data_IF_734758006714
#
_entry.id   IF_734758006714
#
_cell.length_a   1.000
_cell.length_b   1.000
_cell.length_c   1.000
_cell.angle_alpha   90.00
_cell.angle_beta   90.00
_cell.angle_gamma   90.00
#
_symmetry.space_group_name_H-M   'P 1'
#
loop_
_entity.id
_entity.type
_entity.pdbx_description
1 polymer ?
#
# COMPACT_ATOMS: atom_id res chain seq x y z
N UNK A 1 9.23 14.15 -4.85
CA UNK A 1 10.07 13.57 -4.41
C UNK A 1 9.60 11.49 -4.06
N UNK A 2 10.96 11.00 -4.17
CA UNK A 2 10.63 9.52 -3.83
C UNK A 2 10.89 9.02 -2.38
N UNK A 3 10.26 8.37 -1.83
CA UNK A 3 10.61 7.53 -0.64
C UNK A 3 12.03 7.04 -0.65
N UNK A 4 12.85 6.75 0.04
CA UNK A 4 14.11 6.42 0.71
C UNK A 4 14.65 5.48 1.75
N UNK A 5 15.56 4.97 1.64
CA UNK A 5 16.01 4.48 3.22
C UNK A 5 17.36 5.57 3.99
N UNK A 6 17.00 5.56 4.95
CA UNK A 6 18.19 5.88 5.86
C UNK A 6 18.57 5.20 7.10
N UNK A 7 19.78 5.89 7.41
CA UNK A 7 20.37 5.54 8.70
C UNK A 7 19.68 5.88 9.50
N UNK A 8 19.25 4.78 10.52
CA UNK A 8 18.82 5.50 12.16
C UNK A 8 19.53 6.74 12.87
N UNK A 9 21.25 6.62 13.18
CA UNK A 9 22.15 7.50 13.49
C UNK A 9 22.20 8.64 12.99
N UNK A 10 21.67 8.82 11.77
CA UNK A 10 21.76 10.61 11.36
C UNK A 10 20.59 11.39 11.32
N UNK A 11 21.17 12.16 11.85
CA UNK A 11 20.69 13.31 12.43
C UNK A 11 20.08 14.34 11.31
N UNK A 12 19.75 13.54 10.14
CA UNK A 12 18.89 14.59 8.90
C UNK A 12 17.20 14.53 9.29
N UNK A 13 16.72 15.53 9.26
CA UNK A 13 14.89 15.72 9.56
C UNK A 13 14.52 15.12 7.89
N UNK A 14 12.96 14.24 8.16
CA UNK A 14 12.50 13.88 7.05
C UNK A 14 11.74 15.41 6.34
N UNK A 15 11.56 15.53 5.27
CA UNK A 15 11.29 16.68 4.62
C UNK A 15 9.55 17.08 5.22
N UNK A 16 9.28 18.35 4.75
CA UNK A 16 8.09 18.80 5.20
C UNK A 16 6.78 17.53 4.78
N UNK A 17 5.85 17.43 5.87
CA UNK A 17 4.70 16.60 5.55
C UNK A 17 5.07 14.78 5.43
N UNK A 18 6.42 14.37 5.48
CA UNK A 18 6.74 13.08 5.19
C UNK A 18 7.20 12.54 7.15
N UNK A 19 7.06 11.38 6.75
CA UNK A 19 7.33 10.94 8.10
C UNK A 19 8.46 9.84 7.88
N UNK A 20 8.90 9.61 8.76
CA UNK A 20 10.36 8.24 9.15
C UNK A 20 9.94 7.50 10.05
N UNK A 21 9.29 6.18 9.70
CA UNK A 21 9.45 5.00 10.64
C UNK A 21 10.59 4.08 10.53
N UNK A 22 10.36 3.08 11.28
CA UNK A 22 11.54 1.89 11.64
C UNK A 22 11.50 0.96 10.60
N UNK A 23 12.25 0.33 9.69
CA UNK A 23 12.40 -0.20 8.92
C UNK A 23 13.48 -1.24 8.90
N UNK A 24 13.78 -1.54 10.45
CA UNK A 24 14.57 -2.78 10.62
C UNK A 24 15.99 -2.95 9.95
N UNK A 25 16.55 -3.77 10.17
CA UNK A 25 18.01 -3.44 9.38
C UNK A 25 17.77 -3.98 8.13
N UNK A 26 18.87 -3.01 7.14
CA UNK A 26 19.11 -3.25 5.41
C UNK A 26 20.27 -3.40 5.57
N UNK A 27 21.03 -4.40 4.68
CA UNK A 27 22.37 -4.68 4.35
C UNK A 27 23.80 -4.37 5.62
N UNK A 28 23.06 -4.85 6.54
CA UNK A 28 23.72 -4.75 8.08
C UNK A 28 23.70 -3.53 8.92
N UNK A 29 22.61 -2.55 8.54
CA UNK A 29 22.24 -1.28 8.90
C UNK A 29 21.01 -0.95 9.61
N UNK A 30 20.71 -0.49 10.86
CA UNK A 30 19.38 -0.16 11.25
C UNK A 30 18.99 0.98 10.31
N UNK A 31 17.90 1.15 9.53
CA UNK A 31 17.46 2.24 8.77
C UNK A 31 16.37 2.57 9.17
N UNK A 32 15.34 3.32 8.65
CA UNK A 32 14.36 4.48 8.66
C UNK A 32 13.42 4.07 7.60
N UNK A 33 12.36 3.98 6.38
CA UNK A 33 11.84 4.42 5.80
C UNK A 33 11.04 5.81 5.82
N UNK A 34 11.39 6.41 4.79
CA UNK A 34 11.29 8.22 4.72
C UNK A 34 10.32 8.09 3.37
N UNK A 35 8.91 8.64 4.02
CA UNK A 35 8.24 8.90 2.99
C UNK A 35 7.05 9.85 3.15
N UNK A 36 6.16 10.60 2.17
CA UNK A 36 4.49 10.88 2.65
C UNK A 36 3.46 10.12 2.79
N UNK A 37 3.05 9.94 3.64
CA UNK A 37 1.62 8.99 4.24
C UNK A 37 0.84 9.12 3.38
N UNK A 38 0.72 10.46 2.64
CA UNK A 38 -0.50 10.67 2.04
C UNK A 38 -0.60 10.27 0.69
N UNK A 39 0.35 9.69 0.17
CA UNK A 39 1.12 9.76 -1.30
C UNK A 39 1.47 8.75 -1.11
N UNK A 40 1.82 8.08 -0.86
CA UNK A 40 2.63 6.73 -0.44
C UNK A 40 2.71 5.38 -0.19
N UNK A 41 2.42 4.53 -0.53
CA UNK A 41 1.99 3.04 0.37
C UNK A 41 3.24 2.45 0.34
N UNK A 42 4.01 1.70 1.47
CA UNK A 42 4.87 0.97 1.68
C UNK A 42 4.61 -0.57 2.06
N UNK A 43 5.35 -1.78 1.51
CA UNK A 43 5.13 -3.15 1.89
C UNK A 43 6.20 -3.38 2.00
N UNK A 44 6.10 -4.21 3.45
CA UNK A 44 7.59 -4.86 3.33
C UNK A 44 6.71 -6.10 3.59
N UNK A 45 8.37 -7.19 2.68
CA UNK A 45 8.01 -8.63 2.31
C UNK A 45 9.31 -9.31 3.08
N UNK A 46 8.91 -9.80 4.36
CA UNK A 46 9.98 -11.07 4.59
C UNK A 46 9.66 -12.15 4.57
N UNK A 47 11.04 -12.69 3.87
CA UNK A 47 11.11 -14.12 3.39
C UNK A 47 11.20 -13.85 2.46
N UNK A 48 11.82 -14.50 1.46
CA UNK A 48 11.64 -14.36 -0.01
C UNK A 48 10.69 -14.54 -0.64
N UNK A 49 10.25 -13.58 -0.98
CA UNK A 49 8.86 -13.89 -1.50
C UNK A 49 9.32 -14.20 -3.27
N UNK A 50 8.36 -15.35 -3.17
CA UNK A 50 7.70 -15.82 -4.33
C UNK A 50 7.55 -15.08 -5.71
N UNK A 51 8.05 -15.91 -6.73
CA UNK A 51 7.38 -15.29 -8.26
C UNK A 51 5.81 -14.48 -8.08
N UNK A 52 5.16 -15.28 -7.92
CA UNK A 52 3.72 -15.26 -7.65
C UNK A 52 3.46 -13.87 -6.40
N UNK A 53 3.98 -13.59 -5.50
CA UNK A 53 4.04 -11.94 -4.35
C UNK A 53 4.51 -11.36 -5.03
N UNK A 54 5.76 -10.95 -5.79
CA UNK A 54 6.21 -10.11 -6.59
C UNK A 54 5.32 -9.81 -8.27
N UNK A 55 4.58 -10.70 -8.74
CA UNK A 55 3.94 -10.38 -9.90
C UNK A 55 2.52 -9.98 -9.20
N UNK A 56 2.03 -9.96 -8.24
CA UNK A 56 0.83 -9.31 -7.72
C UNK A 56 1.09 -8.16 -7.22
N UNK A 57 2.58 -7.75 -6.14
CA UNK A 57 2.62 -6.52 -5.97
C UNK A 57 3.17 -5.93 -6.97
N UNK A 58 3.96 -5.90 -8.30
CA UNK A 58 3.94 -5.31 -9.51
C UNK A 58 2.77 -4.82 -9.83
N UNK A 59 1.54 -5.89 -10.29
CA UNK A 59 -0.05 -5.84 -10.90
C UNK A 59 -0.76 -4.52 -9.79
N UNK A 60 -0.33 -4.88 -8.54
CA UNK A 60 -0.97 -3.56 -7.69
C UNK A 60 -0.30 -2.36 -7.53
N UNK A 61 0.46 -2.18 -8.84
CA UNK A 61 1.13 -0.91 -8.96
C UNK A 61 2.91 -0.53 -8.15
N UNK A 62 2.75 -1.49 -7.25
CA UNK A 62 4.19 -1.43 -6.55
C UNK A 62 5.17 -1.72 -7.08
N UNK A 63 6.67 -0.97 -6.97
CA UNK A 63 7.63 -0.70 -7.00
C UNK A 63 8.89 -1.47 -6.07
N UNK A 64 9.79 -2.01 -6.78
CA UNK A 64 10.74 -2.36 -5.41
C UNK A 64 11.19 -1.05 -5.21
N UNK A 65 11.94 -0.76 -4.01
CA UNK A 65 12.43 -0.22 -3.31
C UNK A 65 13.88 -0.29 -2.33
N UNK A 66 14.04 -1.52 -1.89
CA UNK A 66 14.75 -1.94 -1.44
C UNK A 66 15.40 -3.55 -1.82
N UNK A 67 16.22 -4.32 -1.17
CA UNK A 67 16.21 -5.88 -1.16
C UNK A 67 17.41 -6.20 -0.94
N UNK A 68 17.12 -6.78 0.22
CA UNK A 68 18.45 -7.56 0.99
C UNK A 68 18.14 -8.55 1.39
N UNK A 69 18.85 -9.47 0.89
CA UNK A 69 18.18 -11.40 0.86
C UNK A 69 17.19 -11.40 0.73
N UNK A 70 16.61 -11.93 2.28
CA UNK A 70 15.01 -12.34 2.06
C UNK A 70 14.13 -11.69 2.07
N UNK A 71 14.55 -10.29 2.35
CA UNK A 71 13.68 -9.41 2.51
C UNK A 71 13.00 -8.15 1.38
N UNK A 72 12.02 -8.18 0.72
CA UNK A 72 11.95 -6.69 -0.01
C UNK A 72 11.16 -5.70 0.59
N UNK A 73 11.29 -4.62 -0.01
CA UNK A 73 10.58 -3.44 0.43
C UNK A 73 9.68 -2.43 -1.00
N UNK A 74 8.62 -2.37 -0.64
CA UNK A 74 7.90 -2.51 -2.33
C UNK A 74 7.15 -1.02 -1.67
N UNK A 75 7.15 0.06 -3.08
CA UNK A 75 5.99 1.13 -2.61
C UNK A 75 5.65 1.22 -3.80
N UNK A 76 4.03 2.06 -3.62
CA UNK A 76 3.48 2.59 -4.63
C UNK A 76 2.80 3.93 -4.20
N UNK A 77 2.81 4.52 -5.52
CA UNK A 77 2.26 6.42 -5.05
C UNK A 77 0.40 5.86 -5.37
N UNK A 78 -0.22 5.77 -4.09
CA UNK A 78 -1.57 6.34 -4.30
C UNK A 78 -2.21 7.04 -5.05
N UNK A 79 -1.47 8.51 -5.40
CA UNK A 79 -2.17 9.35 -6.25
C UNK A 79 -1.97 8.96 -8.12
N UNK A 80 -1.34 8.35 -8.18
CA UNK A 80 -0.63 7.29 -9.61
C UNK A 80 -1.36 6.50 -9.68
N UNK A 81 -1.84 5.47 -9.08
CA UNK A 81 -2.58 4.60 -9.01
C UNK A 81 -3.87 4.90 -9.49
N UNK A 82 -4.58 5.92 -8.57
CA UNK A 82 -5.80 6.32 -8.80
C UNK A 82 -5.80 7.45 -10.35
N UNK A 83 -4.38 7.76 -10.87
CA UNK A 83 -4.71 8.37 -12.39
C UNK A 83 -4.90 7.31 -13.37
N UNK A 84 -4.32 6.12 -13.03
CA UNK A 84 -3.84 4.92 -14.03
C UNK A 84 -5.41 4.15 -13.96
N UNK A 85 -6.18 3.76 -13.02
CA UNK A 85 -7.77 3.66 -12.78
C UNK A 85 -8.22 4.31 -14.20
N UNK A 86 -8.78 3.77 -15.08
CA UNK A 86 -10.12 4.14 -15.52
C UNK A 86 -11.16 4.26 -14.78
N UNK A 87 -12.30 5.33 -15.12
CA UNK A 87 -13.09 5.31 -13.85
C UNK A 87 -14.32 4.07 -14.50
N UNK A 88 -13.71 3.11 -13.87
CA UNK A 88 -14.67 1.88 -13.90
C UNK A 88 -16.28 1.99 -13.09
N UNK A 89 -17.22 2.24 -13.85
CA UNK A 89 -18.59 2.30 -13.10
C UNK A 89 -18.68 1.52 -12.14
N UNK A 90 -19.20 3.10 -11.79
CA UNK A 90 -20.16 2.26 -10.48
C UNK A 90 -21.37 1.47 -10.32
N UNK A 91 -20.56 0.02 -9.28
CA UNK A 91 -21.62 -0.29 -9.09
C UNK A 91 -22.77 -0.47 -8.42
N UNK A 92 -23.72 0.93 -9.11
CA UNK A 92 -24.96 0.78 -8.15
C UNK A 92 -25.21 -0.70 -7.59
N UNK A 93 -25.13 -0.76 -6.49
CA UNK A 93 -25.90 -1.77 -5.32
C UNK A 93 -27.15 -1.33 -5.27
N UNK A 94 -28.07 -1.45 -6.19
CA UNK A 94 -29.43 -1.10 -6.30
C UNK A 94 -29.92 -2.53 -6.02
N UNK A 95 -29.85 -2.58 -4.72
CA UNK A 95 -30.91 -4.11 -3.83
C UNK A 95 -31.78 -3.08 -3.29
N UNK A 96 -32.64 -2.92 -3.76
CA UNK A 96 -33.82 -2.59 -3.43
C UNK A 96 -34.38 -3.52 -2.43
N UNK A 97 -34.50 -3.69 -1.09
CA UNK A 97 -35.28 -4.20 -0.26
C UNK A 97 -36.71 -4.47 -0.37
N UNK A 98 -36.95 -5.71 -1.20
CA UNK A 98 -38.35 -6.43 -1.28
C UNK A 98 -39.03 -6.16 0.07
N UNK A 99 -40.12 -5.18 0.29
CA UNK A 99 -40.97 -5.80 1.70
C UNK A 99 -41.92 -6.65 1.55
N UNK A 100 -41.83 -7.79 2.70
CA UNK A 100 -42.58 -8.78 2.54
C UNK A 100 -43.99 -8.38 3.00
N UNK A 101 -44.80 -8.39 1.91
CA UNK A 101 -46.40 -8.26 2.70
C UNK A 101 -46.91 -9.08 3.71
N UNK A 102 -47.52 -8.79 4.43
CA UNK A 102 -48.01 -8.87 5.87
C UNK A 102 -48.89 -8.84 4.86
N UNK A 103 -49.63 -9.94 4.86
CA UNK A 103 -51.14 -9.75 4.51
C UNK A 103 -52.64 -11.31 5.73
N UNK A 104 -52.89 -10.44 6.32
CA UNK A 104 -53.56 -11.34 7.25
C UNK A 104 -54.94 -11.54 6.66
N UNK A 105 -55.69 -12.39 6.87
CA UNK A 105 -57.37 -12.63 7.34
C UNK A 105 -58.29 -12.37 6.17
N UNK A 106 -59.09 -13.90 5.68
CA UNK A 106 -60.54 -13.84 5.77
C UNK A 106 -60.86 -14.97 4.54
N UNK A 107 -61.39 -16.01 5.34
CA UNK A 107 -63.24 -16.48 5.05
C UNK A 107 -63.07 -17.46 5.73
#
# INVERSE_FOLDING_TARGET
MKPFLRATDRGRLAPVGWISEPAGTWAGRQVEVVFDPRQHQIVMVRNEPGDTTRAVLAGEGFRRLAVDGQQEMWVRNRAAVAAQQPPDRAKSIDATPKPAQIQGRGL
#
